data_IF_753536515663
#
_entry.id   IF_753536515663
#
_cell.length_a   1.000
_cell.length_b   1.000
_cell.length_c   1.000
_cell.angle_alpha   90.00
_cell.angle_beta   90.00
_cell.angle_gamma   90.00
#
_symmetry.space_group_name_H-M   'P 1'
#
loop_
_entity.id
_entity.type
_entity.pdbx_description
1 polymer ?
#
# COMPACT_ATOMS: atom_id res chain seq x y z
N UNK A 1 -20.63 -3.13 -18.66
CA UNK A 1 -19.87 -3.66 -17.51
C UNK A 1 -20.37 -5.06 -17.36
N UNK A 2 -18.64 -5.24 -16.93
CA UNK A 2 -19.03 -7.10 -16.67
C UNK A 2 -19.91 -7.60 -15.65
N UNK A 3 -20.60 -8.47 -15.90
CA UNK A 3 -22.23 -8.90 -15.42
C UNK A 3 -21.60 -9.53 -14.07
N UNK A 4 -20.24 -10.41 -14.28
CA UNK A 4 -19.57 -10.73 -12.68
C UNK A 4 -19.06 -10.38 -11.73
N UNK A 5 -18.86 -9.00 -12.01
CA UNK A 5 -18.59 -7.94 -11.02
C UNK A 5 -19.87 -7.47 -10.24
N UNK A 6 -21.27 -7.38 -11.05
CA UNK A 6 -21.80 -6.58 -9.98
C UNK A 6 -22.80 -7.94 -9.36
N UNK A 7 -22.90 -9.56 -10.08
CA UNK A 7 -23.01 -10.28 -9.05
C UNK A 7 -22.42 -10.48 -8.09
N UNK A 8 -20.85 -10.48 -7.72
CA UNK A 8 -19.82 -10.57 -6.77
C UNK A 8 -20.52 -9.07 -5.74
N UNK A 9 -20.75 -8.02 -6.26
CA UNK A 9 -20.90 -6.78 -5.40
C UNK A 9 -22.13 -7.09 -4.95
N UNK A 10 -23.36 -7.90 -5.50
CA UNK A 10 -24.74 -8.61 -4.49
C UNK A 10 -24.56 -9.26 -3.48
N UNK A 11 -23.64 -10.13 -4.24
CA UNK A 11 -23.00 -11.38 -2.81
C UNK A 11 -22.31 -10.68 -2.04
N UNK A 12 -21.87 -9.88 -1.84
CA UNK A 12 -20.32 -9.42 -0.98
C UNK A 12 -21.74 -8.99 0.25
N UNK A 13 -22.63 -7.52 -0.66
CA UNK A 13 -23.43 -6.74 0.04
C UNK A 13 -24.24 -7.86 1.37
N UNK A 14 -25.28 -8.90 0.68
CA UNK A 14 -25.82 -9.93 1.22
C UNK A 14 -25.20 -10.75 1.99
N UNK A 15 -24.07 -11.32 1.54
CA UNK A 15 -23.09 -12.06 3.48
C UNK A 15 -22.40 -10.63 4.29
N UNK A 16 -22.62 -9.64 3.85
CA UNK A 16 -22.03 -8.68 4.68
C UNK A 16 -23.13 -7.97 5.88
N UNK A 17 -22.90 -7.31 7.11
CA UNK A 17 -23.59 -6.91 7.97
C UNK A 17 -24.59 -5.50 7.01
N UNK A 18 -23.95 -4.94 5.78
CA UNK A 18 -24.13 -3.82 5.49
C UNK A 18 -25.57 -4.50 4.38
N UNK A 19 -26.43 -5.97 4.74
CA UNK A 19 -27.41 -6.22 4.13
C UNK A 19 -29.04 -5.78 5.06
N UNK A 20 -28.53 -5.38 5.80
CA UNK A 20 -29.54 -4.65 6.97
C UNK A 20 -30.18 -3.31 5.73
N UNK A 21 -28.95 -2.63 5.43
CA UNK A 21 -29.28 -0.88 5.14
C UNK A 21 -30.78 -1.38 3.77
N UNK A 22 -31.33 -0.31 3.92
CA UNK A 22 -32.09 -0.07 2.98
C UNK A 22 -31.61 0.68 1.33
N UNK A 23 -30.91 1.22 1.21
CA UNK A 23 -30.59 1.91 0.04
C UNK A 23 -29.06 1.26 -0.40
N UNK A 24 -28.86 -0.16 -0.10
CA UNK A 24 -28.02 -0.91 -0.32
C UNK A 24 -27.77 -1.16 -2.00
N UNK A 25 -28.85 -1.43 -2.43
CA UNK A 25 -28.61 -1.66 -4.33
C UNK A 25 -29.21 -0.18 -4.52
N UNK A 26 -28.83 1.03 -4.14
CA UNK A 26 -28.01 2.14 -5.11
C UNK A 26 -26.84 2.11 -5.31
N UNK A 27 -25.90 1.02 -4.89
CA UNK A 27 -24.72 0.79 -4.84
C UNK A 27 -24.31 -0.15 -6.19
N UNK A 28 -23.59 0.59 -6.93
CA UNK A 28 -23.15 0.06 -8.29
C UNK A 28 -21.47 -0.19 -8.44
N UNK A 29 -21.20 -0.85 -9.29
CA UNK A 29 -19.68 -1.00 -9.50
C UNK A 29 -19.40 -0.45 -10.78
N UNK A 30 -18.34 0.78 -11.07
CA UNK A 30 -17.77 1.14 -12.19
C UNK A 30 -16.04 0.85 -12.34
N UNK A 31 -15.90 0.54 -13.51
CA UNK A 31 -15.02 0.98 -13.80
C UNK A 31 -14.33 1.78 -15.08
N UNK A 32 -13.26 2.67 -14.51
CA UNK A 32 -12.85 3.75 -14.64
C UNK A 32 -11.80 3.61 -16.09
N UNK A 33 -11.77 4.34 -17.03
CA UNK A 33 -10.65 4.29 -17.90
C UNK A 33 -9.10 4.85 -17.48
N UNK A 34 -9.13 5.61 -16.31
CA UNK A 34 -7.80 5.70 -15.68
C UNK A 34 -7.59 5.48 -14.25
N UNK A 35 -6.33 5.47 -13.48
CA UNK A 35 -6.08 5.17 -12.59
C UNK A 35 -6.58 6.35 -11.36
N UNK A 36 -6.37 6.47 -10.07
CA UNK A 36 -6.75 7.42 -9.33
C UNK A 36 -5.52 8.93 -9.33
N UNK A 37 -4.21 8.17 -9.32
CA UNK A 37 -3.43 9.53 -10.07
C UNK A 37 -3.58 10.20 -11.06
N UNK A 38 -3.69 9.50 -12.93
CA UNK A 38 -4.37 10.09 -13.71
C UNK A 38 -5.68 10.84 -13.26
N UNK A 39 -6.49 10.79 -12.87
CA UNK A 39 -7.42 11.41 -11.97
C UNK A 39 -7.33 12.62 -11.62
N UNK A 40 -6.34 12.64 -10.89
CA UNK A 40 -5.77 13.63 -9.90
C UNK A 40 -5.06 14.57 -10.42
N UNK A 41 -4.29 13.97 -11.19
CA UNK A 41 -3.11 14.80 -12.14
C UNK A 41 -4.37 15.85 -13.01
N UNK A 42 -5.19 15.03 -13.96
CA UNK A 42 -6.08 15.43 -14.46
C UNK A 42 -7.39 16.58 -14.25
N UNK A 43 -7.20 16.47 -12.92
CA UNK A 43 -8.09 17.63 -12.07
C UNK A 43 -7.79 18.65 -11.40
N UNK A 44 -6.12 18.72 -10.96
CA UNK A 44 -5.15 19.77 -10.41
C UNK A 44 -4.45 20.29 -11.23
N UNK A 45 -4.73 19.93 -12.71
CA UNK A 45 -3.56 20.62 -13.62
C UNK A 45 -5.02 21.70 -14.62
N UNK A 46 -6.20 21.10 -14.59
CA UNK A 46 -7.18 21.93 -15.37
C UNK A 46 -6.98 23.57 -14.79
N UNK A 47 -6.74 24.12 -16.03
CA UNK A 47 -6.29 25.30 -15.79
C UNK A 47 -4.80 25.97 -15.53
N UNK A 48 -3.88 25.14 -15.34
CA UNK A 48 -2.42 25.66 -15.79
C UNK A 48 -1.79 25.09 -16.77
N UNK A 49 -0.67 25.87 -17.23
CA UNK A 49 0.23 25.70 -18.41
C UNK A 49 0.20 24.47 -18.50
N UNK A 50 0.12 23.39 -17.42
CA UNK A 50 0.85 21.98 -17.82
C UNK A 50 -0.07 21.15 -18.42
N UNK A 51 -1.57 21.70 -18.60
CA UNK A 51 -2.50 20.47 -19.18
C UNK A 51 -1.93 19.81 -20.18
N UNK A 52 -1.33 20.34 -21.03
CA UNK A 52 -0.77 19.40 -22.43
C UNK A 52 -0.06 17.88 -21.69
N UNK A 53 0.84 18.62 -20.74
CA UNK A 53 1.65 17.20 -20.43
C UNK A 53 1.33 16.15 -19.96
N UNK A 54 0.15 15.93 -19.20
CA UNK A 54 -0.68 15.13 -18.74
C UNK A 54 -2.20 14.59 -19.22
N UNK A 55 -2.36 14.90 -20.90
CA UNK A 55 -3.15 14.29 -21.71
C UNK A 55 -2.35 12.82 -22.03
N UNK A 56 -2.08 12.16 -21.16
CA UNK A 56 -2.19 10.40 -21.36
C UNK A 56 -3.28 10.19 -21.75
N UNK A 57 -3.33 9.37 -23.14
CA UNK A 57 -3.83 8.37 -23.88
C UNK A 57 -4.45 7.14 -22.74
N UNK A 58 -5.72 6.89 -23.00
CA UNK A 58 -6.08 5.70 -21.99
C UNK A 58 -5.67 4.66 -22.42
N UNK A 59 -5.17 4.57 -23.33
CA UNK A 59 -4.99 3.27 -23.96
C UNK A 59 -3.38 3.02 -24.15
N UNK A 60 -2.31 4.13 -23.69
CA UNK A 60 -1.50 3.84 -22.66
C UNK A 60 -1.41 3.14 -21.75
N UNK A 61 -1.91 2.85 -20.79
CA UNK A 61 -2.23 2.86 -19.34
C UNK A 61 -2.33 1.09 -19.56
N UNK A 62 -1.65 0.22 -19.22
CA UNK A 62 -1.92 -1.47 -19.11
C UNK A 62 -2.55 -0.69 -17.63
N UNK A 63 -3.88 -0.66 -17.47
CA UNK A 63 -4.51 -0.97 -16.07
C UNK A 63 -4.74 -2.33 -15.75
N UNK A 64 -4.67 -2.47 -14.46
CA UNK A 64 -5.30 -3.69 -13.64
C UNK A 64 -6.87 -3.42 -13.43
N UNK A 65 -7.36 -4.27 -13.57
CA UNK A 65 -9.04 -4.45 -12.57
C UNK A 65 -8.76 -4.26 -11.66
N UNK A 66 -8.00 -3.70 -10.51
CA UNK A 66 -7.89 -3.34 -9.14
C UNK A 66 -7.71 -1.31 -9.68
N UNK A 67 -6.81 -1.36 -10.41
CA UNK A 67 -6.58 0.41 -10.68
C UNK A 67 -8.06 0.74 -11.06
N UNK A 68 -8.48 0.48 -12.34
CA UNK A 68 -10.00 0.69 -12.86
C UNK A 68 -10.95 0.44 -11.93
N UNK A 69 -11.08 -0.13 -11.01
CA UNK A 69 -12.72 -0.33 -9.89
C UNK A 69 -13.11 0.83 -9.40
N UNK A 70 -14.23 1.32 -9.14
CA UNK A 70 -14.80 2.42 -8.76
C UNK A 70 -16.14 1.87 -7.69
N UNK A 71 -16.68 2.78 -6.76
CA UNK A 71 -18.30 2.96 -6.95
C UNK A 71 -18.37 3.71 -7.45
N UNK A 72 -19.96 3.31 -7.60
CA UNK A 72 -20.85 4.92 -8.25
C UNK A 72 -21.86 4.48 -7.48
N UNK A 73 -22.91 5.05 -6.91
CA UNK A 73 -23.92 5.16 -6.21
C UNK A 73 -25.60 6.28 -6.97
N UNK A 74 -26.59 5.89 -6.48
CA UNK A 74 -27.71 6.26 -7.29
C UNK A 74 -28.11 6.95 -6.26
N UNK A 75 -28.20 8.33 -6.95
CA UNK A 75 -28.63 9.29 -6.15
C UNK A 75 -30.10 9.28 -6.64
N UNK A 76 -31.40 9.63 -6.04
CA UNK A 76 -32.83 9.82 -6.07
C UNK A 76 -33.07 11.73 -5.85
N UNK A 77 -33.95 12.43 -6.66
CA UNK A 77 -34.20 13.36 -6.32
C UNK A 77 -35.09 13.83 -5.21
N UNK A 78 -35.02 14.37 -4.19
CA UNK A 78 -34.07 15.65 -4.44
C UNK A 78 -33.17 15.75 -3.81
N UNK A 79 -32.54 14.71 -3.28
CA UNK A 79 -31.01 14.28 -2.60
C UNK A 79 -29.82 14.73 -3.20
N UNK A 80 -29.80 14.14 -4.33
CA UNK A 80 -28.84 14.46 -5.72
C UNK A 80 -28.79 15.52 -5.63
N UNK A 81 -29.55 17.09 -5.27
CA UNK A 81 -29.03 18.55 -5.20
C UNK A 81 -28.01 18.94 -4.46
N UNK A 82 -27.47 17.81 -3.22
CA UNK A 82 -26.55 18.07 -2.48
C UNK A 82 -25.78 16.96 -2.47
N UNK A 83 -26.06 15.80 -2.81
CA UNK A 83 -25.16 14.61 -3.11
C UNK A 83 -24.96 14.41 -4.72
N UNK A 84 -24.23 15.47 -5.19
CA UNK A 84 -24.26 15.88 -6.69
C UNK A 84 -23.10 14.92 -7.18
N UNK A 85 -23.29 14.90 -8.44
CA UNK A 85 -21.91 14.64 -9.00
C UNK A 85 -20.06 14.35 -8.54
N UNK A 86 -20.35 15.77 -8.50
CA UNK A 86 -18.93 16.57 -8.00
C UNK A 86 -18.94 15.74 -6.74
N UNK A 87 -19.72 15.50 -5.75
CA UNK A 87 -19.79 15.22 -4.43
C UNK A 87 -19.17 13.48 -4.25
N UNK A 88 -20.01 13.03 -5.91
CA UNK A 88 -19.54 11.84 -5.52
C UNK A 88 -18.56 10.98 -6.13
N UNK A 89 -17.89 11.74 -7.20
CA UNK A 89 -16.66 11.46 -7.18
C UNK A 89 -15.79 12.40 -6.74
N UNK A 90 -15.56 13.28 -5.31
CA UNK A 90 -14.76 13.39 -4.31
C UNK A 90 -14.84 11.39 -3.62
N UNK A 91 -16.19 11.32 -3.24
CA UNK A 91 -16.30 10.08 -2.35
C UNK A 91 -15.48 8.99 -3.02
N UNK A 92 -15.85 9.14 -4.61
CA UNK A 92 -15.02 8.04 -4.98
C UNK A 92 -13.65 8.51 -5.14
N UNK A 93 -12.75 9.00 -5.22
CA UNK A 93 -11.30 9.52 -5.34
C UNK A 93 -10.75 8.88 -3.69
N UNK A 94 -11.90 9.29 -2.44
CA UNK A 94 -11.40 8.51 -1.42
C UNK A 94 -11.40 7.41 -0.95
N UNK A 95 -12.66 6.56 -1.60
CA UNK A 95 -12.77 5.31 -1.52
C UNK A 95 -11.81 4.60 -2.65
N UNK A 96 -11.13 4.79 -3.80
CA UNK A 96 -10.23 4.28 -4.58
C UNK A 96 -8.97 4.19 -3.51
N UNK A 97 -8.70 5.40 -3.24
CA UNK A 97 -7.18 5.49 -2.31
C UNK A 97 -7.23 4.37 -0.85
N UNK A 98 -8.18 4.43 -0.15
CA UNK A 98 -8.42 3.70 0.77
C UNK A 98 -8.25 2.01 0.43
N UNK A 99 -9.51 1.91 -0.58
CA UNK A 99 -9.00 0.80 -1.34
C UNK A 99 -8.39 0.41 -2.00
N UNK A 100 -7.05 0.64 -2.54
CA UNK A 100 -5.34 0.47 -2.57
C UNK A 100 -4.66 0.23 -1.60
N UNK A 101 -4.64 1.06 -0.52
CA UNK A 101 -4.00 1.12 0.59
C UNK A 101 -4.35 -0.87 1.19
N UNK A 102 -6.05 -0.93 1.02
CA UNK A 102 -6.61 -2.26 1.46
C UNK A 102 -5.71 -3.66 1.16
N UNK A 103 -5.95 -3.49 -0.32
CA UNK A 103 -5.63 -4.55 -1.01
C UNK A 103 -3.40 -4.68 -1.09
N UNK A 104 -3.17 -3.49 -0.68
CA UNK A 104 -1.60 -3.70 -0.32
C UNK A 104 -1.41 -4.05 0.69
N UNK A 105 -2.21 -3.97 1.51
CA UNK A 105 -1.96 -4.45 3.32
C UNK A 105 -2.17 -5.96 3.39
N UNK A 106 -3.45 -6.47 2.31
CA UNK A 106 -3.78 -7.67 2.17
C UNK A 106 -3.25 -8.55 1.28
N UNK A 107 -2.13 -7.77 0.15
CA UNK A 107 -0.98 -8.83 -0.60
C UNK A 107 0.10 -9.18 0.20
N UNK A 108 0.87 -7.68 1.35
CA UNK A 108 1.59 -8.12 2.22
C UNK A 108 1.37 -9.49 3.60
N UNK A 109 -0.17 -8.89 3.82
CA UNK A 109 -0.38 -10.32 4.93
C UNK A 109 -0.57 -11.19 4.17
N UNK A 110 -0.33 -11.77 2.91
CA UNK A 110 -0.61 -12.83 2.36
C UNK A 110 0.62 -13.72 1.94
N UNK A 111 1.49 -12.89 1.95
CA UNK A 111 2.78 -13.49 1.70
C UNK A 111 3.67 -14.14 3.02
N UNK A 112 2.62 -13.31 4.35
CA UNK A 112 3.08 -14.24 5.48
C UNK A 112 2.33 -15.63 5.85
N UNK A 113 1.44 -15.56 5.19
CA UNK A 113 0.26 -17.05 5.31
C UNK A 113 1.02 -17.77 4.16
N UNK A 114 1.72 -17.58 3.11
CA UNK A 114 1.99 -18.58 2.34
C UNK A 114 4.06 -18.76 2.68
N UNK A 115 4.48 -17.94 3.23
CA UNK A 115 5.67 -17.62 3.96
C UNK A 115 5.88 -18.92 5.31
N UNK A 116 4.72 -18.91 6.19
CA UNK A 116 4.32 -19.80 7.11
C UNK A 116 4.15 -21.52 6.75
N UNK A 117 3.67 -21.76 5.54
CA UNK A 117 3.67 -23.19 4.44
C UNK A 117 5.25 -23.38 4.46
N UNK A 118 5.80 -22.54 3.88
CA UNK A 118 7.03 -22.42 3.18
C UNK A 118 8.10 -22.89 4.52
N UNK A 119 7.67 -22.40 5.96
CA UNK A 119 8.35 -22.44 6.84
C UNK A 119 8.27 -23.91 7.37
N UNK A 120 7.92 -25.11 7.08
CA UNK A 120 8.16 -26.42 7.29
C UNK A 120 9.27 -27.19 6.11
N UNK A 121 9.94 -26.37 5.06
CA UNK A 121 10.11 -27.12 4.20
C UNK A 121 12.10 -26.32 4.30
N UNK A 122 12.75 -25.62 5.20
CA UNK A 122 13.96 -25.67 5.74
C UNK A 122 14.63 -24.30 4.98
N UNK A 123 13.89 -23.41 4.57
CA UNK A 123 13.78 -21.86 4.37
C UNK A 123 14.58 -21.18 5.34
N UNK A 124 14.56 -21.39 6.69
CA UNK A 124 15.06 -20.64 8.26
C UNK A 124 16.16 -20.55 8.10
N UNK A 125 17.46 -21.33 7.31
CA UNK A 125 18.77 -21.10 7.38
C UNK A 125 19.30 -19.93 6.69
N UNK A 126 18.70 -19.23 5.86
CA UNK A 126 18.96 -18.00 4.91
C UNK A 126 18.90 -17.32 5.36
N UNK A 127 20.02 -16.37 5.73
CA UNK A 127 19.92 -14.95 6.05
C UNK A 127 19.42 -14.11 5.24
N UNK A 128 19.24 -13.98 3.63
CA UNK A 128 17.87 -13.29 3.08
C UNK A 128 16.47 -13.63 3.37
N UNK A 129 16.28 -14.56 4.23
CA UNK A 129 14.79 -15.01 4.36
C UNK A 129 14.10 -14.14 5.72
N UNK A 130 15.57 -14.03 6.70
CA UNK A 130 15.38 -13.10 7.63
C UNK A 130 15.09 -11.42 7.37
N UNK A 131 15.89 -11.12 6.32
CA UNK A 131 16.22 -9.95 5.91
C UNK A 131 14.74 -9.31 5.08
N UNK A 132 14.18 -10.39 4.31
CA UNK A 132 12.39 -10.15 3.81
C UNK A 132 11.61 -10.13 4.62
N UNK A 133 11.62 -11.17 5.56
CA UNK A 133 10.91 -10.86 6.89
C UNK A 133 10.89 -9.57 7.58
N UNK A 134 11.77 -9.32 7.76
CA UNK A 134 11.73 -7.93 8.78
C UNK A 134 11.34 -6.60 7.58
N UNK A 135 11.79 -6.66 6.68
CA UNK A 135 11.39 -5.98 5.19
C UNK A 135 9.84 -5.82 5.17
N UNK A 136 9.48 -6.93 5.17
CA UNK A 136 7.32 -7.17 5.31
C UNK A 136 7.11 -6.61 6.44
N UNK A 137 7.44 -6.75 7.86
CA UNK A 137 7.19 -5.95 8.44
C UNK A 137 7.42 -4.73 8.63
N UNK A 138 8.28 -4.36 8.13
CA UNK A 138 8.52 -2.66 8.36
C UNK A 138 7.35 -1.99 7.14
N UNK A 139 7.30 -2.73 5.60
CA UNK A 139 6.25 -2.28 4.66
C UNK A 139 5.12 -2.75 5.48
N UNK A 140 4.52 -3.98 6.24
CA UNK A 140 2.99 -3.80 6.60
C UNK A 140 2.92 -2.37 7.75
N UNK A 141 3.82 -2.43 8.66
CA UNK A 141 3.59 -1.35 9.58
C UNK A 141 3.72 -0.15 9.12
N UNK A 142 4.50 0.20 8.09
CA UNK A 142 3.81 1.41 7.49
C UNK A 142 2.54 1.60 6.68
N UNK A 143 2.12 0.78 5.60
CA UNK A 143 0.50 0.47 4.97
C UNK A 143 -0.30 0.36 6.14
N UNK A 144 -0.35 0.01 7.55
CA UNK A 144 -1.22 -0.08 8.83
C UNK A 144 -1.21 1.09 9.59
N UNK A 145 -0.31 1.42 9.53
CA UNK A 145 -0.59 3.02 10.07
C UNK A 145 -0.72 4.27 9.42
N UNK A 146 -0.61 4.29 7.98
CA UNK A 146 -1.03 5.05 7.06
C UNK A 146 -2.58 4.46 6.56
N UNK A 147 -3.26 3.45 6.65
CA UNK A 147 -4.34 3.66 7.06
C UNK A 147 -5.21 3.88 7.93
N UNK A 148 -4.58 3.60 9.35
CA UNK A 148 -5.33 4.20 10.75
C UNK A 148 -4.89 5.64 10.80
N UNK A 149 -4.29 5.96 10.07
CA UNK A 149 -4.32 7.77 9.87
C UNK A 149 -5.43 8.16 9.11
N UNK A 150 -5.69 7.37 8.17
CA UNK A 150 -7.09 8.19 7.00
C UNK A 150 -8.15 8.04 7.60
N UNK A 151 -8.08 6.66 8.59
CA UNK A 151 -9.82 6.61 8.72
C UNK A 151 -9.91 7.30 10.34
N UNK A 152 -9.21 7.07 11.64
CA UNK A 152 -9.43 7.14 12.63
C UNK A 152 -8.72 8.69 13.44
N UNK A 153 -7.78 9.32 12.29
CA UNK A 153 -7.31 10.71 12.95
C UNK A 153 -7.85 11.87 11.57
N UNK A 154 -8.34 11.42 10.31
CA UNK A 154 -8.86 12.19 8.87
C UNK A 154 -10.28 12.33 8.94
N UNK A 155 -10.63 10.89 8.49
CA UNK A 155 -12.55 10.85 8.16
C UNK A 155 -13.10 10.49 9.00
N UNK A 156 -12.46 9.99 10.36
CA UNK A 156 -14.27 9.77 11.79
C UNK A 156 -13.72 11.37 12.23
N UNK A 157 -12.76 11.92 12.46
CA UNK A 157 -13.23 13.17 13.15
C UNK A 157 -13.99 13.70 12.36
N UNK A 158 -13.42 13.87 11.24
CA UNK A 158 -13.81 15.08 10.46
C UNK A 158 -15.53 14.66 10.00
N UNK A 159 -15.82 13.51 10.11
CA UNK A 159 -17.62 13.14 9.99
C UNK A 159 -18.39 13.60 11.27
N UNK A 160 -17.52 13.26 12.70
CA UNK A 160 -18.03 13.61 13.37
C UNK A 160 -18.55 15.00 13.42
N UNK A 161 -17.21 16.05 13.25
CA UNK A 161 -17.94 16.89 13.76
C UNK A 161 -19.01 18.02 12.43
N UNK A 162 -18.96 17.30 11.06
CA UNK A 162 -19.70 16.97 10.09
C UNK A 162 -21.20 17.04 10.66
N UNK A 163 -21.84 16.03 11.32
CA UNK A 163 -22.60 15.40 11.83
C UNK A 163 -23.17 16.53 12.81
N UNK A 164 -22.05 17.08 13.92
CA UNK A 164 -22.64 18.11 15.07
C UNK A 164 -23.17 19.07 13.99
N UNK A 165 -22.01 19.85 12.90
CA UNK A 165 -22.72 20.67 12.00
C UNK A 165 -23.71 20.87 11.56
N UNK A 166 -24.23 19.65 11.53
CA UNK A 166 -25.61 18.90 10.65
C UNK A 166 -27.10 19.54 10.98
N UNK A 167 -26.84 19.30 13.06
CA UNK A 167 -27.52 19.19 13.93
C UNK A 167 -27.95 20.96 13.95
N UNK A 168 -27.05 21.78 13.95
CA UNK A 168 -27.41 23.18 13.51
C UNK A 168 -27.57 24.04 12.59
N UNK A 169 -27.81 23.07 11.03
CA UNK A 169 -28.16 23.66 10.14
C UNK A 169 -29.72 24.42 10.06
N UNK A 170 -29.76 25.74 9.18
CA UNK A 170 -30.64 26.16 9.42
C UNK A 170 -31.78 26.49 7.60
N UNK A 171 -31.11 26.03 6.89
CA UNK A 171 -31.47 26.13 5.42
C UNK A 171 -30.11 25.16 4.77
N UNK A 172 -30.83 24.43 3.19
CA UNK A 172 -29.99 23.92 2.29
C UNK A 172 -28.82 24.42 1.60
N UNK A 173 -28.69 25.46 2.06
CA UNK A 173 -27.23 26.46 1.65
C UNK A 173 -26.11 25.86 2.98
N UNK A 174 -26.09 25.75 3.81
CA UNK A 174 -25.80 25.46 5.20
C UNK A 174 -25.34 23.99 4.97
N UNK A 175 -26.56 22.89 4.46
CA UNK A 175 -25.94 21.85 4.57
C UNK A 175 -25.01 21.41 3.54
N UNK A 176 -25.19 22.10 2.22
CA UNK A 176 -24.37 21.77 0.86
C UNK A 176 -23.16 22.96 1.24
N UNK A 177 -22.64 23.98 2.35
CA UNK A 177 -21.37 24.25 2.29
C UNK A 177 -20.56 23.65 3.57
N UNK A 178 -21.29 22.34 4.75
CA UNK A 178 -20.55 21.66 5.47
C UNK A 178 -20.51 20.55 5.10
N UNK A 179 -21.31 20.23 4.08
CA UNK A 179 -20.88 18.73 3.29
C UNK A 179 -19.73 18.66 2.27
N UNK A 180 -19.62 19.91 1.78
CA UNK A 180 -18.71 20.43 0.88
C UNK A 180 -17.22 20.50 1.70
N UNK A 181 -17.38 21.56 2.94
CA UNK A 181 -15.89 21.21 3.79
C UNK A 181 -15.61 19.88 4.39
N UNK A 182 -16.82 18.98 4.73
CA UNK A 182 -16.20 18.16 5.06
C UNK A 182 -15.27 17.06 4.06
N UNK A 183 -15.84 17.02 2.86
CA UNK A 183 -15.20 16.46 1.54
C UNK A 183 -13.87 16.64 1.60
N UNK A 184 -14.18 18.20 1.51
CA UNK A 184 -12.24 19.16 0.79
C UNK A 184 -11.44 18.39 2.33
N UNK A 185 -11.87 18.80 3.55
CA UNK A 185 -11.04 18.43 4.73
C UNK A 185 -10.50 16.84 4.59
N UNK A 186 -11.21 16.24 4.04
CA UNK A 186 -10.79 14.53 4.15
C UNK A 186 -9.85 14.31 2.74
N UNK A 187 -10.08 14.70 1.59
CA UNK A 187 -9.02 14.90 0.51
C UNK A 187 -7.95 15.65 0.44
N UNK A 188 -8.32 16.52 1.48
CA UNK A 188 -6.74 17.47 1.70
C UNK A 188 -5.60 16.42 2.90
N UNK A 189 -6.47 16.31 4.27
CA UNK A 189 -6.06 15.28 4.96
C UNK A 189 -5.51 13.88 4.73
N UNK A 190 -6.30 13.18 3.77
CA UNK A 190 -5.87 12.04 3.50
C UNK A 190 -4.57 12.05 2.11
N UNK A 191 -4.30 13.30 1.77
CA UNK A 191 -3.05 13.96 0.91
C UNK A 191 -3.49 13.72 -0.59
N UNK A 192 -4.57 13.66 -1.12
CA UNK A 192 -5.18 13.74 -2.12
C UNK A 192 -4.92 14.80 -3.02
N UNK A 193 -4.63 15.92 -2.08
CA UNK A 193 -4.49 17.43 -2.76
C UNK A 193 -3.01 17.72 -3.56
N UNK A 194 -2.23 17.06 -2.68
CA UNK A 194 -0.46 17.26 -3.01
C UNK A 194 -0.22 16.30 -4.15
N UNK A 195 -0.17 16.48 -5.31
CA UNK A 195 0.34 15.62 -6.23
C UNK A 195 1.65 15.34 -5.73
N UNK A 196 2.66 15.71 -5.17
CA UNK A 196 4.06 15.67 -4.82
C UNK A 196 3.98 14.35 -3.95
N UNK A 197 3.28 14.26 -2.46
CA UNK A 197 3.05 13.62 -1.79
C UNK A 197 2.62 12.32 -1.55
N UNK A 198 1.56 12.60 -2.90
CA UNK A 198 0.78 11.30 -3.49
C UNK A 198 1.60 10.07 -4.25
N UNK A 199 2.40 11.13 -5.41
CA UNK A 199 3.08 9.97 -6.13
C UNK A 199 4.10 9.40 -5.27
N UNK A 200 4.64 10.00 -3.59
CA UNK A 200 5.51 9.22 -2.99
C UNK A 200 5.09 7.96 -2.45
N UNK A 201 3.48 8.35 -2.42
CA UNK A 201 2.93 7.10 -1.69
C UNK A 201 2.43 6.37 -2.33
N UNK A 202 1.96 6.35 -3.62
CA UNK A 202 2.01 5.51 -4.52
C UNK A 202 3.14 4.57 -5.04
N UNK A 203 4.37 5.30 -5.18
CA UNK A 203 5.37 4.49 -5.21
C UNK A 203 6.12 4.09 -4.08
N UNK A 204 5.62 4.18 -2.78
CA UNK A 204 5.87 3.24 -1.66
C UNK A 204 5.07 2.08 -1.70
N UNK A 205 3.79 2.31 -2.18
CA UNK A 205 2.89 1.22 -2.27
C UNK A 205 3.04 0.00 -3.55
N UNK A 206 3.85 0.20 -4.40
CA UNK A 206 4.02 -0.30 -5.59
C UNK A 206 5.17 -1.03 -5.24
N UNK A 207 6.14 -0.76 -4.50
CA UNK A 207 7.37 -1.30 -3.98
C UNK A 207 6.49 -2.32 -3.02
N UNK A 208 5.70 -2.16 -2.09
CA UNK A 208 5.15 -2.87 -1.61
C UNK A 208 4.22 -4.00 -2.12
N UNK A 209 4.01 -3.90 -3.35
CA UNK A 209 3.23 -4.84 -4.47
C UNK A 209 4.40 -5.56 -4.98
N UNK A 210 5.37 -5.01 -5.28
CA UNK A 210 6.78 -5.58 -6.15
C UNK A 210 7.24 -6.49 -5.34
N UNK A 211 7.50 -6.16 -4.31
CA UNK A 211 8.06 -7.28 -3.33
C UNK A 211 7.18 -8.44 -2.83
N UNK A 212 6.07 -7.82 -2.55
CA UNK A 212 5.00 -9.33 -2.27
C UNK A 212 5.10 -10.12 -3.25
N UNK A 213 4.87 -9.90 -4.99
CA UNK A 213 5.03 -10.96 -5.54
C UNK A 213 6.17 -10.90 -5.91
N UNK A 214 7.20 -10.88 -5.85
CA UNK A 214 8.40 -11.58 -5.51
C UNK A 214 8.72 -12.60 -4.54
N UNK A 215 7.99 -12.36 -3.76
CA UNK A 215 8.28 -13.30 -2.30
C UNK A 215 7.57 -14.39 -2.77
N UNK A 216 6.67 -14.13 -3.09
CA UNK A 216 5.42 -14.95 -3.36
C UNK A 216 5.43 -16.13 -4.28
N UNK A 217 6.48 -15.50 -5.55
CA UNK A 217 6.58 -16.40 -6.86
C UNK A 217 7.97 -17.61 -6.22
N UNK A 218 8.76 -16.68 -5.20
CA UNK A 218 9.53 -17.40 -4.91
C UNK A 218 9.13 -18.89 -3.76
N UNK A 219 8.74 -18.17 -3.22
CA UNK A 219 7.72 -19.08 -1.98
C UNK A 219 6.98 -20.49 -3.04
N UNK A 220 6.03 -19.65 -3.87
CA UNK A 220 5.27 -20.77 -5.09
C UNK A 220 6.64 -21.78 -5.66
N UNK A 221 7.88 -21.81 -6.24
CA UNK A 221 9.02 -22.30 -6.40
C UNK A 221 9.44 -23.01 -5.92
N UNK A 222 9.26 -22.87 -4.41
CA UNK A 222 10.21 -23.71 -3.27
C UNK A 222 9.10 -24.71 -2.91
N UNK A 223 7.91 -24.59 -2.77
CA UNK A 223 6.61 -25.70 -2.78
C UNK A 223 6.54 -26.39 -3.63
N UNK A 224 6.43 -26.12 -4.82
CA UNK A 224 6.15 -26.79 -5.98
C UNK A 224 7.19 -28.07 -5.89
N UNK A 225 8.41 -27.64 -5.63
CA UNK A 225 9.55 -28.52 -5.68
C UNK A 225 9.37 -29.60 -4.77
N UNK A 226 9.26 -29.23 -3.44
CA UNK A 226 9.53 -29.86 -2.32
C UNK A 226 8.04 -31.37 -2.21
N UNK A 227 6.74 -30.42 -3.09
CA UNK A 227 5.77 -31.38 -3.32
C UNK A 227 6.05 -32.36 -4.15
N UNK A 228 6.89 -32.40 -5.21
CA UNK A 228 7.39 -33.07 -5.86
C UNK A 228 8.28 -33.93 -5.56
N UNK A 229 9.26 -33.66 -4.89
CA UNK A 229 10.31 -34.62 -4.19
C UNK A 229 9.31 -35.50 -2.92
N UNK A 230 8.60 -35.02 -2.55
CA UNK A 230 7.50 -35.93 -1.73
C UNK A 230 6.77 -36.91 -2.76
N UNK A 231 6.51 -36.71 -3.73
CA UNK A 231 5.26 -37.81 -4.10
C UNK A 231 6.27 -38.88 -4.92
N UNK A 232 7.62 -38.22 -5.23
CA UNK A 232 8.59 -39.07 -5.53
C UNK A 232 9.32 -39.77 -4.69
N UNK A 233 9.22 -40.04 -3.36
CA UNK A 233 9.11 -40.36 -2.28
C UNK A 233 8.26 -41.34 -1.55
N UNK A 234 6.61 -40.94 -2.43
CA UNK A 234 5.61 -41.45 -1.69
C UNK A 234 5.44 -42.60 -2.29
N UNK A 235 5.62 -42.63 -3.84
CA UNK A 235 5.50 -43.65 -5.11
C UNK A 235 6.60 -44.75 -4.90
N UNK A 236 7.98 -44.66 -3.63
CA UNK A 236 8.95 -45.70 -3.85
C UNK A 236 8.25 -46.86 -2.66
N UNK A 237 7.29 -46.30 -1.82
CA UNK A 237 6.78 -47.04 -0.76
C UNK A 237 5.56 -47.98 -1.16
N UNK A 238 5.24 -47.80 -2.40
CA UNK A 238 4.10 -48.55 -3.19
C UNK A 238 4.55 -49.90 -4.10
N UNK A 239 5.70 -49.68 -4.17
CA UNK A 239 6.67 -50.44 -5.28
C UNK A 239 7.47 -52.13 -4.44
N UNK A 240 6.22 -52.68 -3.64
CA UNK A 240 6.68 -53.89 -2.98
C UNK A 240 6.32 -55.09 -3.66
N UNK A 241 6.76 -55.43 -5.27
CA UNK A 241 6.34 -56.00 -5.65
C UNK A 241 7.12 -56.34 -7.23
N UNK A 242 8.09 -56.32 -7.58
CA UNK A 242 9.31 -56.76 -7.94
C UNK A 242 10.50 -57.03 -7.74
N UNK A 243 11.44 -58.05 -8.17
CA UNK A 243 12.50 -59.21 -7.64
C UNK A 243 13.65 -58.45 -8.56
N UNK A 244 14.36 -57.11 -8.17
CA UNK A 244 15.91 -56.38 -8.97
C UNK A 244 16.40 -55.99 -8.24
N UNK A 245 17.33 -56.22 -8.02
CA UNK A 245 18.88 -56.11 -7.15
C UNK A 245 19.06 -54.17 -6.70
N UNK A 246 18.59 -54.43 -4.91
CA UNK A 246 18.09 -52.70 -4.51
C UNK A 246 19.15 -51.67 -4.47
N UNK A 247 20.62 -52.34 -4.51
CA UNK A 247 21.59 -51.44 -4.52
C UNK A 247 22.27 -50.34 -5.25
N UNK A 248 21.43 -50.13 -6.41
CA UNK A 248 22.31 -49.72 -7.20
C UNK A 248 21.17 -48.33 -7.98
N UNK A 249 19.46 -48.72 -7.52
CA UNK A 249 18.63 -47.37 -7.38
C UNK A 249 18.35 -46.72 -6.30
N UNK A 250 19.39 -47.44 -5.11
CA UNK A 250 18.79 -46.58 -3.63
C UNK A 250 19.91 -45.31 -4.12
N UNK A 251 21.32 -45.89 -4.38
CA UNK A 251 22.65 -44.69 -4.56
C UNK A 251 22.22 -43.88 -5.76
N UNK A 252 21.74 -44.23 -7.08
CA UNK A 252 21.06 -43.51 -7.88
C UNK A 252 20.25 -42.11 -7.21
N UNK A 253 18.85 -42.58 -6.75
CA UNK A 253 17.76 -42.19 -6.06
C UNK A 253 18.36 -41.18 -5.31
N UNK A 254 19.75 -41.94 -3.94
CA UNK A 254 19.72 -40.82 -3.12
C UNK A 254 20.94 -39.36 -3.87
N UNK A 255 21.85 -39.79 -4.83
CA UNK A 255 22.50 -38.65 -5.72
C UNK A 255 21.55 -37.83 -6.21
N UNK A 256 20.24 -38.13 -6.65
CA UNK A 256 18.73 -37.39 -7.31
C UNK A 256 18.41 -35.96 -6.21
N UNK A 257 17.92 -37.07 -5.36
CA UNK A 257 17.48 -35.79 -4.42
C UNK A 257 18.60 -35.15 -3.44
N UNK A 258 20.27 -35.58 -3.80
CA UNK A 258 20.74 -34.52 -3.24
C UNK A 258 21.56 -33.62 -4.36
N UNK A 259 21.15 -33.59 -5.46
CA UNK A 259 21.48 -32.67 -6.96
C UNK A 259 20.44 -32.23 -6.71
N UNK A 260 18.67 -32.24 -6.27
CA UNK A 260 17.44 -31.49 -6.01
C UNK A 260 18.17 -30.78 -4.32
N UNK A 261 18.29 -30.91 -3.78
CA UNK A 261 18.92 -30.40 -2.42
C UNK A 261 20.02 -29.19 -2.86
N UNK A 262 20.84 -29.28 -3.66
CA UNK A 262 22.01 -28.46 -3.88
C UNK A 262 21.55 -27.61 -5.33
N UNK A 263 20.82 -27.96 -5.96
CA UNK A 263 20.08 -26.55 -7.14
C UNK A 263 18.97 -25.68 -5.97
N UNK A 264 18.20 -27.10 -5.08
CA UNK A 264 17.63 -25.45 -3.88
C UNK A 264 18.49 -24.46 -3.55
N UNK A 265 19.24 -25.31 -3.04
CA UNK A 265 20.33 -24.59 -2.19
C UNK A 265 21.44 -23.91 -3.13
N UNK A 266 21.39 -24.07 -4.19
CA UNK A 266 21.67 -22.90 -5.02
C UNK A 266 21.29 -22.24 -5.47
N UNK A 267 19.77 -22.55 -5.70
CA UNK A 267 18.67 -20.95 -5.82
C UNK A 267 18.68 -19.97 -5.12
N UNK A 268 18.16 -20.54 -3.79
CA UNK A 268 17.94 -20.14 -2.73
C UNK A 268 19.13 -19.23 -1.57
N UNK A 269 20.34 -20.15 -2.27
CA UNK A 269 21.93 -18.94 -2.06
C UNK A 269 22.33 -18.15 -2.94
N UNK A 270 21.83 -18.13 -3.73
CA UNK A 270 22.31 -17.44 -4.95
C UNK A 270 22.05 -16.14 -3.90
N UNK A 271 23.58 -14.94 -3.96
CA UNK A 271 23.78 -13.57 -4.02
C UNK A 271 22.69 -12.53 -4.36
N UNK A 272 22.07 -13.29 -5.65
CA UNK A 272 20.94 -12.39 -5.84
C UNK A 272 19.98 -12.11 -5.14
N UNK A 273 19.44 -13.10 -5.13
CA UNK A 273 18.65 -12.79 -3.94
C UNK A 273 18.41 -11.69 -2.48
N UNK A 274 19.51 -12.29 -1.90
CA UNK A 274 19.90 -11.02 -0.36
C UNK A 274 20.32 -9.55 -1.51
N UNK A 275 20.44 -9.56 -2.50
CA UNK A 275 21.02 -8.37 -3.24
C UNK A 275 19.50 -7.61 -3.62
N UNK A 276 18.87 -8.43 -3.81
CA UNK A 276 17.56 -8.02 -4.49
C UNK A 276 16.61 -7.60 -3.23
N UNK A 277 17.01 -8.17 -1.82
CA UNK A 277 15.60 -7.87 -0.99
C UNK A 277 16.63 -6.35 -0.25
N UNK A 278 17.62 -6.31 -0.37
CA UNK A 278 18.65 -4.81 -0.06
C UNK A 278 17.93 -4.14 -0.50
N UNK A 279 18.21 -4.06 -2.02
CA UNK A 279 17.46 -3.29 -2.87
C UNK A 279 16.03 -2.31 -2.90
N UNK A 280 15.39 -3.60 -2.12
CA UNK A 280 13.86 -3.68 -2.51
C UNK A 280 13.91 -2.35 -0.72
N UNK A 281 14.63 -3.11 0.49
CA UNK A 281 14.47 -2.42 1.65
C UNK A 281 15.05 -0.82 1.37
N UNK A 282 16.26 -0.47 0.80
CA UNK A 282 17.07 0.70 0.61
C UNK A 282 16.32 1.55 0.02
N UNK A 283 15.22 1.13 -1.37
CA UNK A 283 14.37 1.89 -2.28
C UNK A 283 13.21 2.22 -1.78
N UNK A 284 12.65 1.28 -0.72
CA UNK A 284 11.62 1.38 0.31
C UNK A 284 12.05 2.62 1.39
N UNK A 285 12.86 2.74 2.22
CA UNK A 285 13.57 3.16 3.15
C UNK A 285 13.94 4.91 2.37
N UNK A 286 14.04 4.68 1.79
CA UNK A 286 14.35 5.85 0.94
C UNK A 286 13.04 6.82 0.65
N UNK A 287 12.23 6.40 0.24
CA UNK A 287 10.75 6.87 -0.24
C UNK A 287 9.75 6.95 1.16
N UNK A 288 10.53 6.64 1.57
CA UNK A 288 9.65 6.04 3.27
C UNK A 288 10.29 8.04 3.51
N UNK A 289 11.58 8.31 3.73
CA UNK A 289 12.28 9.87 4.25
C UNK A 289 11.98 10.46 3.48
N UNK A 290 12.05 10.36 2.42
CA UNK A 290 11.26 11.33 1.44
C UNK A 290 10.17 11.61 1.97
N UNK A 291 8.98 10.77 2.04
CA UNK A 291 7.95 10.84 2.70
C UNK A 291 7.84 11.81 3.97
N UNK A 292 8.35 11.78 4.96
CA UNK A 292 8.39 11.63 5.89
C UNK A 292 9.11 13.38 5.72
N UNK A 293 10.00 13.71 5.43
CA UNK A 293 10.86 15.05 4.98
C UNK A 293 9.40 15.82 4.51
N UNK A 294 8.89 15.72 3.19
CA UNK A 294 8.36 16.62 3.14
C UNK A 294 6.84 16.67 3.57
N UNK A 295 6.28 16.03 4.23
CA UNK A 295 5.21 16.14 5.30
C UNK A 295 5.79 17.05 6.58
N UNK A 296 7.27 17.07 7.21
CA UNK A 296 7.58 17.84 7.90
C UNK A 296 7.61 19.06 7.09
N UNK A 297 8.28 19.27 6.11
CA UNK A 297 8.10 20.63 5.66
C UNK A 297 7.20 21.15 5.48
N UNK A 298 6.20 20.53 4.90
CA UNK A 298 4.98 21.13 4.76
C UNK A 298 3.97 21.66 5.96
N UNK A 299 3.98 20.88 6.95
CA UNK A 299 3.78 20.90 8.66
C UNK A 299 4.29 22.49 8.75
N UNK A 300 5.89 22.54 8.98
CA UNK A 300 6.78 23.98 8.95
C UNK A 300 6.01 25.28 8.56
N UNK A 301 5.58 24.67 7.46
CA UNK A 301 5.02 25.83 6.21
C UNK A 301 3.27 26.59 6.66
N UNK A 302 2.58 24.85 6.46
CA UNK A 302 1.34 25.45 6.95
C UNK A 302 0.67 25.52 8.14
N UNK A 303 1.03 25.35 9.44
CA UNK A 303 0.72 24.80 10.58
C UNK A 303 -0.22 23.97 10.72
N UNK A 304 -0.08 23.15 9.61
CA UNK A 304 -1.22 21.97 9.67
C UNK A 304 -0.87 20.70 10.31
N UNK A 305 -0.96 21.10 12.15
CA UNK A 305 -0.91 19.78 12.43
C UNK A 305 -1.40 18.10 12.61
N UNK A 306 -2.28 18.07 11.69
CA UNK A 306 -2.47 17.00 11.57
C UNK A 306 -2.16 16.30 10.93
N UNK A 307 -1.23 16.55 9.73
CA UNK A 307 -0.63 15.74 9.04
C UNK A 307 0.66 15.50 9.53
N UNK A 308 0.98 15.93 11.03
CA UNK A 308 2.17 15.77 11.84
C UNK A 308 1.56 14.51 12.28
N UNK A 309 0.78 14.05 12.84
CA UNK A 309 -0.05 13.33 13.53
C UNK A 309 0.80 11.75 13.11
N UNK A 310 0.74 11.89 11.65
CA UNK A 310 1.34 10.39 10.75
C UNK A 310 2.89 10.15 11.28
N UNK A 311 3.74 11.43 11.35
CA UNK A 311 5.29 11.18 11.58
C UNK A 311 5.13 10.25 13.41
N UNK A 312 4.82 11.02 14.34
CA UNK A 312 4.57 10.50 15.62
C UNK A 312 4.07 8.88 15.45
N UNK A 313 3.03 8.62 14.58
CA UNK A 313 2.68 7.08 14.59
C UNK A 313 3.74 6.57 13.24
N UNK A 314 4.27 6.47 12.39
CA UNK A 314 5.53 5.93 11.90
C UNK A 314 6.61 6.18 12.47
N UNK A 315 7.10 6.93 13.40
CA UNK A 315 8.43 6.67 13.87
C UNK A 315 8.39 6.48 15.47
N UNK A 316 6.88 6.28 15.96
CA UNK A 316 7.02 6.47 17.53
C UNK A 316 8.35 5.68 18.68
N UNK A 317 8.96 4.75 17.87
CA UNK A 317 10.40 4.43 18.55
C UNK A 317 11.37 5.33 18.08
N UNK A 318 11.43 6.77 17.36
CA UNK A 318 12.74 7.32 16.58
C UNK A 318 13.42 6.23 16.16
N UNK A 319 12.96 5.08 15.49
CA UNK A 319 13.75 4.48 14.72
C UNK A 319 14.39 5.17 12.79
N UNK A 320 13.55 6.21 12.86
CA UNK A 320 13.61 6.68 11.58
C UNK A 320 13.92 8.45 11.88
N UNK A 321 14.05 9.02 12.88
CA UNK A 321 14.23 10.17 13.22
C UNK A 321 16.08 11.01 13.37
N UNK A 322 16.88 9.30 14.03
CA UNK A 322 18.20 9.38 13.50
C UNK A 322 18.71 9.27 12.27
N UNK A 323 18.03 8.81 11.19
CA UNK A 323 18.16 8.33 9.88
C UNK A 323 17.81 9.76 8.92
N UNK A 324 16.98 10.27 9.29
CA UNK A 324 16.53 11.62 8.93
C UNK A 324 17.29 13.06 9.00
N UNK A 325 17.46 12.72 10.56
CA UNK A 325 19.00 13.61 10.63
C UNK A 325 20.53 13.40 10.47
N UNK A 326 20.50 12.04 10.09
CA UNK A 326 21.64 11.86 9.52
C UNK A 326 21.54 12.45 7.83
N UNK A 327 20.67 12.62 7.26
CA UNK A 327 20.36 12.67 5.94
C UNK A 327 19.80 13.85 5.53
N UNK A 328 19.52 15.20 6.92
CA UNK A 328 19.59 16.63 7.31
C UNK A 328 21.17 17.28 7.57
N UNK A 329 21.82 16.51 7.99
CA UNK A 329 23.08 16.60 8.12
C UNK A 329 24.41 16.34 6.85
N UNK A 330 23.75 15.43 5.86
CA UNK A 330 24.45 15.46 4.90
C UNK A 330 23.92 16.28 3.38
N UNK A 331 23.04 16.66 3.74
CA UNK A 331 22.08 18.03 2.82
C UNK A 331 23.02 19.18 3.24
N UNK A 332 23.35 19.28 4.26
CA UNK A 332 24.03 20.39 4.76
C UNK A 332 25.32 20.50 4.09
N UNK A 333 26.02 19.03 4.60
CA UNK A 333 27.50 19.27 4.04
C UNK A 333 27.85 19.23 2.54
N UNK A 334 26.88 18.31 1.72
CA UNK A 334 26.66 19.08 0.22
C UNK A 334 26.21 20.14 0.01
N UNK A 335 25.13 20.85 0.63
CA UNK A 335 24.54 22.40 0.41
C UNK A 335 25.77 23.20 0.98
N UNK A 336 26.59 23.12 1.61
CA UNK A 336 27.54 23.97 2.21
C UNK A 336 28.23 24.55 1.27
N UNK A 337 28.67 23.62 0.13
CA UNK A 337 29.47 23.56 -1.57
C UNK A 337 29.03 24.83 -1.63
N UNK A 338 27.48 25.19 -2.11
CA UNK A 338 26.66 26.21 -2.69
C UNK A 338 25.82 26.99 -2.23
N UNK A 339 26.03 28.09 -1.57
CA UNK A 339 25.36 29.22 -0.72
C UNK A 339 25.24 29.06 0.87
N UNK A 340 25.83 29.33 1.44
CA UNK A 340 25.95 30.00 2.93
C UNK A 340 24.31 30.66 2.68
N UNK A 341 23.61 30.96 4.10
CA UNK A 341 22.23 31.21 4.51
C UNK A 341 21.45 30.76 3.94
N UNK A 342 21.20 29.22 4.82
CA UNK A 342 19.92 29.18 5.42
C UNK A 342 19.21 28.42 6.86
N UNK A 343 18.68 28.96 7.89
CA UNK A 343 18.65 28.45 8.72
C UNK A 343 18.62 27.22 9.27
N UNK A 344 19.67 26.85 10.33
CA UNK A 344 19.70 25.29 11.09
C UNK A 344 18.55 25.81 11.73
N UNK A 345 18.06 26.61 12.96
CA UNK A 345 17.54 26.75 13.84
C UNK A 345 16.29 26.00 14.25
N UNK A 346 15.51 25.74 13.24
CA UNK A 346 14.16 25.42 13.26
C UNK A 346 13.88 24.09 12.99
N UNK A 347 14.90 22.90 12.76
CA UNK A 347 14.76 21.86 12.61
C UNK A 347 14.75 21.09 13.77
N UNK A 348 16.14 21.40 14.63
CA UNK A 348 16.77 21.07 15.93
C UNK A 348 15.71 21.34 17.02
N UNK A 349 15.06 23.03 17.49
CA UNK A 349 13.84 23.02 17.71
C UNK A 349 12.47 22.31 17.47
N UNK A 350 12.11 22.07 16.28
CA UNK A 350 10.90 21.21 16.65
C UNK A 350 11.22 19.89 17.12
N UNK A 351 12.51 19.26 16.51
CA UNK A 351 12.98 17.12 17.14
C UNK A 351 12.74 17.39 18.44
N UNK A 352 13.66 18.32 19.35
CA UNK A 352 13.67 18.22 21.09
C UNK A 352 12.28 18.99 21.13
N UNK A 353 11.11 19.61 20.99
CA UNK A 353 10.31 19.78 21.51
C UNK A 353 9.16 18.57 21.31
N UNK A 354 9.74 17.19 20.32
CA UNK A 354 8.45 16.24 20.52
C UNK A 354 9.12 15.35 20.79
N UNK A 355 10.20 15.54 21.48
CA UNK A 355 10.85 14.66 22.58
C UNK A 355 10.34 14.50 24.26
N UNK A 356 9.84 15.61 24.32
CA UNK A 356 9.07 15.91 25.54
C UNK A 356 7.88 15.76 25.68
N UNK A 357 7.29 15.77 25.02
CA UNK A 357 5.44 15.91 25.00
C UNK A 357 4.83 14.82 25.10
#
# INVERSE_FOLDING_TARGET
>A
MPTRLETLLELALRTSTANVDPFKDDLKVDLLPYDLITQLFRILTIDTKQEKDYRVDPTDLHLSGLESFSFDYVVKWPVSLVVNRKALTRYQMLFRHLFYCKHVERQLCSVWVGNKVAKMYSMQKSRWYSAAFALRQRMLNFVQNFEYYMMFEVIEPNWHLFQQNMDTVSNVDDVLVFHTDFLNSCLKDCMLTNPDLLKIVHKLMMVCVTFSNFVQRLSQSTTVEAEVSRLTKDSSLQGLGSSHSPKDDVKKKAAATKVVSEHVDHLVSSENFERTIANFDSNFSRLLLDMLDKILDMSSRNYDHKLSNIIYRLDFNGFYTERLEAVTAQRQASGAAVSTDFNSAGIQTALVKLSYN
#
